data_IF_203827352993
#
_entry.id   IF_203827352993
#
_cell.length_a   1.000
_cell.length_b   1.000
_cell.length_c   1.000
_cell.angle_alpha   90.00
_cell.angle_beta   90.00
_cell.angle_gamma   90.00
#
_symmetry.space_group_name_H-M   'P 1'
#
loop_
_entity.id
_entity.type
_entity.pdbx_description
1 polymer ?
#
# COMPACT_ATOMS: atom_id res chain seq x y z
N UNK A 1 -7.88 -12.86 -15.21
CA UNK A 1 -7.55 -11.94 -14.80
C UNK A 1 -8.00 -11.12 -13.51
N UNK A 2 -6.91 -10.99 -13.09
CA UNK A 2 -6.23 -10.01 -11.44
C UNK A 2 -6.99 -8.64 -11.49
N UNK A 3 -6.91 -8.65 -10.16
CA UNK A 3 -7.01 -6.97 -9.55
C UNK A 3 -5.93 -6.61 -8.68
N UNK A 4 -5.38 -5.76 -8.27
CA UNK A 4 -4.94 -5.40 -6.84
C UNK A 4 -5.73 -5.12 -6.01
N UNK A 5 -5.14 -4.99 -4.76
CA UNK A 5 -5.64 -4.97 -3.21
C UNK A 5 -6.34 -3.90 -2.74
N UNK A 6 -5.82 -2.92 -3.62
CA UNK A 6 -6.76 -1.27 -3.66
C UNK A 6 -7.98 -1.55 -4.63
N UNK A 7 -8.13 -1.99 -5.60
CA UNK A 7 -9.32 -2.08 -6.45
C UNK A 7 -10.23 -3.35 -5.70
N UNK A 8 -9.64 -4.54 -5.35
CA UNK A 8 -10.71 -5.34 -4.72
C UNK A 8 -11.10 -4.64 -3.76
N UNK A 9 -10.39 -3.89 -2.98
CA UNK A 9 -11.37 -2.89 -1.61
C UNK A 9 -12.21 -2.04 -1.80
N UNK A 10 -11.26 -1.40 -3.08
CA UNK A 10 -12.86 -0.51 -3.79
C UNK A 10 -13.91 -1.10 -4.19
N UNK A 11 -14.06 -2.04 -4.56
CA UNK A 11 -15.40 -3.00 -4.95
C UNK A 11 -15.93 -3.12 -3.47
N UNK A 12 -15.36 -3.96 -2.72
CA UNK A 12 -16.17 -4.06 -1.55
C UNK A 12 -16.70 -3.17 -0.62
N UNK A 13 -16.21 -1.74 -0.81
CA UNK A 13 -16.69 -0.76 -0.05
C UNK A 13 -18.05 -0.33 -0.96
N UNK A 14 -17.65 -0.44 -2.61
CA UNK A 14 -19.09 0.02 -3.17
C UNK A 14 -20.22 -0.72 -2.71
N UNK A 15 -19.89 -1.98 -2.24
CA UNK A 15 -21.42 -3.13 -1.84
C UNK A 15 -21.54 -2.85 -0.38
N UNK A 16 -20.72 -2.33 0.09
CA UNK A 16 -20.75 -1.61 1.77
C UNK A 16 -20.21 -2.93 2.54
N UNK A 17 -19.29 -4.00 2.12
CA UNK A 17 -18.70 -4.60 2.81
C UNK A 17 -17.56 -3.92 4.09
N UNK A 18 -17.25 -4.04 5.19
CA UNK A 18 -16.50 -3.05 5.57
C UNK A 18 -15.02 -3.66 5.63
N UNK A 19 -14.42 -2.65 4.87
CA UNK A 19 -12.77 -2.60 4.40
C UNK A 19 -11.94 -1.55 5.42
N UNK A 20 -10.55 -1.22 5.58
CA UNK A 20 -9.91 -0.65 6.37
C UNK A 20 -9.78 0.47 5.13
N UNK A 21 -9.83 2.50 5.52
CA UNK A 21 -9.07 3.36 4.98
C UNK A 21 -7.73 3.01 4.01
N UNK A 22 -8.03 3.37 2.94
CA UNK A 22 -6.94 3.71 2.35
C UNK A 22 -6.46 4.17 0.91
N UNK A 23 -5.68 4.66 0.51
CA UNK A 23 -5.38 5.86 -0.66
C UNK A 23 -4.34 5.27 -1.52
N UNK A 24 -4.85 4.93 -2.59
CA UNK A 24 -3.56 4.46 -4.25
C UNK A 24 -3.08 4.98 -4.10
N UNK A 25 -1.24 5.72 -4.02
CA UNK A 25 -0.23 6.57 -4.49
C UNK A 25 0.45 5.82 -5.53
N UNK A 26 0.49 6.24 -6.39
CA UNK A 26 1.32 6.88 -7.43
C UNK A 26 2.70 7.27 -7.83
N UNK A 27 3.06 8.65 -6.71
CA UNK A 27 3.93 9.14 -6.06
C UNK A 27 4.28 9.22 -4.85
N UNK A 28 5.72 9.13 -4.68
CA UNK A 28 6.23 9.44 -3.01
C UNK A 28 4.92 10.97 -2.63
N UNK A 29 5.07 11.67 -2.91
CA UNK A 29 4.37 12.82 -2.22
C UNK A 29 2.60 12.70 -2.03
N UNK A 30 2.01 11.48 -3.03
CA UNK A 30 1.09 11.04 -3.01
C UNK A 30 0.54 9.89 -1.53
N UNK A 31 2.09 9.16 -1.56
CA UNK A 31 2.22 8.41 -0.24
C UNK A 31 2.37 9.01 0.22
N UNK A 32 2.88 10.00 1.10
CA UNK A 32 3.01 10.86 2.45
C UNK A 32 1.85 11.45 2.79
N UNK A 33 0.83 12.46 1.39
CA UNK A 33 0.09 12.89 1.85
C UNK A 33 -1.20 12.02 2.21
N UNK A 34 -1.23 11.42 1.83
CA UNK A 34 -2.18 10.01 2.20
C UNK A 34 -2.39 9.78 3.86
N UNK A 35 -1.43 10.08 4.05
CA UNK A 35 -1.46 9.97 6.40
C UNK A 35 -2.11 11.11 6.61
N UNK A 36 -2.27 12.00 6.25
CA UNK A 36 -2.64 13.31 6.49
C UNK A 36 -4.20 13.04 6.16
N UNK A 37 -4.92 12.28 5.10
CA UNK A 37 -5.97 12.42 5.19
C UNK A 37 -6.54 11.19 5.84
N UNK A 38 -6.00 9.95 5.84
CA UNK A 38 -6.29 8.32 6.67
C UNK A 38 -6.61 8.87 7.63
N UNK A 39 -5.59 10.06 8.65
CA UNK A 39 -5.39 10.29 9.94
C UNK A 39 -4.49 8.93 10.98
N UNK A 40 -4.59 9.34 12.29
CA UNK A 40 -4.23 8.19 12.73
C UNK A 40 -2.47 8.34 13.43
N UNK A 41 -1.70 7.24 14.05
CA UNK A 41 -0.93 7.28 14.68
C UNK A 41 0.29 6.68 13.74
N UNK A 42 0.08 5.43 13.41
CA UNK A 42 0.22 4.56 12.27
C UNK A 42 -0.42 3.97 11.12
N UNK A 43 0.16 3.44 10.23
CA UNK A 43 -0.06 3.00 9.04
C UNK A 43 0.95 2.43 8.55
N UNK A 44 0.01 0.89 7.25
CA UNK A 44 0.53 -0.25 6.52
C UNK A 44 0.47 0.24 4.99
N UNK A 45 2.18 0.44 4.58
CA UNK A 45 2.42 0.67 3.61
C UNK A 45 2.57 -0.22 2.76
N UNK A 46 1.97 -0.44 1.64
CA UNK A 46 2.26 -1.71 0.81
C UNK A 46 1.80 -1.53 -0.41
N UNK A 47 3.18 -2.45 -1.32
CA UNK A 47 3.40 -2.52 -2.85
C UNK A 47 2.50 -3.20 -3.64
N UNK A 48 1.45 -2.43 -4.42
CA UNK A 48 0.94 -3.02 -5.03
C UNK A 48 0.92 -4.01 -6.37
N UNK A 49 0.78 -5.66 -5.90
CA UNK A 49 1.43 -6.20 -7.27
C UNK A 49 0.53 -7.56 -7.01
N UNK A 50 0.01 -8.17 -8.09
CA UNK A 50 -0.41 -9.08 -8.07
C UNK A 50 0.01 -10.67 -7.34
N UNK A 51 1.26 -10.82 -7.60
CA UNK A 51 1.76 -11.91 -6.77
C UNK A 51 1.67 -11.58 -5.11
N UNK A 52 1.45 -12.95 -4.15
CA UNK A 52 1.82 -12.82 -3.03
C UNK A 52 2.85 -12.91 -2.72
N UNK A 53 3.04 -12.93 -1.19
CA UNK A 53 4.44 -13.16 -0.18
C UNK A 53 5.00 -11.76 -0.18
N UNK A 54 4.25 -10.43 -0.69
CA UNK A 54 4.85 -9.45 -0.67
C UNK A 54 5.54 -8.96 1.40
N UNK A 55 4.87 -9.75 2.03
CA UNK A 55 5.26 -9.11 3.33
C UNK A 55 7.08 -9.63 3.81
N UNK A 56 6.71 -11.29 3.25
CA UNK A 56 8.34 -11.57 3.47
C UNK A 56 9.33 -11.06 2.59
N UNK A 57 9.09 -10.30 1.61
CA UNK A 57 9.91 -9.42 0.75
C UNK A 57 9.98 -8.23 1.02
N UNK A 58 9.27 -7.69 2.27
CA UNK A 58 9.74 -6.48 2.54
C UNK A 58 8.34 -5.15 1.88
N UNK A 59 7.61 -5.92 1.11
CA UNK A 59 6.50 -5.05 0.34
C UNK A 59 5.23 -4.45 0.92
N UNK A 60 5.57 -4.57 2.51
CA UNK A 60 4.38 -4.80 3.37
C UNK A 60 4.90 -4.01 4.78
N UNK A 61 4.77 -2.94 5.22
CA UNK A 61 5.33 -2.79 6.67
C UNK A 61 4.30 -1.85 7.27
N UNK A 62 4.51 -1.91 8.55
CA UNK A 62 3.94 -0.82 9.41
C UNK A 62 4.98 0.31 9.81
N UNK A 63 4.56 1.63 9.58
CA UNK A 63 5.01 2.61 10.52
C UNK A 63 4.25 3.76 10.65
N UNK A 64 5.35 4.39 11.77
CA UNK A 64 4.30 5.11 12.98
C UNK A 64 4.96 6.69 12.51
N UNK A 65 5.74 7.38 11.28
CA UNK A 65 5.99 8.68 11.17
C UNK A 65 5.79 8.67 9.53
N UNK A 66 5.99 9.33 8.78
CA UNK A 66 5.88 10.24 7.24
C UNK A 66 6.74 9.88 6.74
N UNK A 67 8.21 10.42 7.40
CA UNK A 67 9.34 9.84 6.78
C UNK A 67 9.53 8.28 6.34
N UNK A 68 9.51 7.57 6.88
CA UNK A 68 9.38 5.90 6.90
C UNK A 68 8.20 5.86 5.47
N UNK A 69 7.23 6.12 5.89
CA UNK A 69 6.33 6.37 4.34
C UNK A 69 7.24 6.44 2.95
N UNK A 70 7.99 7.79 2.93
CA UNK A 70 8.77 8.43 1.76
C UNK A 70 9.51 7.43 1.44
N UNK A 71 10.42 6.83 2.86
CA UNK A 71 11.30 6.04 2.15
C UNK A 71 10.80 4.89 1.55
N UNK A 72 9.47 3.84 2.25
CA UNK A 72 9.25 3.06 1.47
C UNK A 72 8.59 2.75 0.37
N UNK A 73 7.91 4.35 -0.16
CA UNK A 73 7.38 4.55 -1.20
C UNK A 73 8.60 4.87 -1.91
N UNK A 74 9.76 5.91 -2.01
CA UNK A 74 10.84 5.94 -2.78
C UNK A 74 11.92 4.70 -3.48
N UNK A 75 11.34 3.85 -2.06
CA UNK A 75 12.40 2.35 -2.54
C UNK A 75 11.33 1.28 -3.58
N UNK A 76 10.40 1.48 -3.49
CA UNK A 76 9.52 0.64 -4.33
C UNK A 76 8.67 1.13 -5.42
N UNK A 77 8.57 2.34 -5.82
CA UNK A 77 7.72 3.20 -6.67
C UNK A 77 8.43 2.81 -7.85
N UNK A 78 8.82 2.22 -9.40
CA UNK A 78 8.94 2.16 -10.01
C UNK A 78 10.23 0.96 -10.23
N UNK A 79 10.07 0.36 -8.96
CA UNK A 79 11.16 -0.90 -8.65
C UNK A 79 10.37 -2.34 -8.69
N UNK A 80 11.14 -3.24 -9.30
CA UNK A 80 10.94 -4.98 -9.14
C UNK A 80 10.52 -5.40 -7.67
N UNK A 81 9.24 -5.34 -7.45
CA UNK A 81 9.14 -6.59 -5.61
C UNK A 81 9.08 -8.38 -6.51
N UNK A 82 10.76 -8.80 -6.23
CA UNK A 82 10.74 -10.09 -6.41
C UNK A 82 10.23 -10.95 -4.89
N UNK A 83 9.10 -11.57 -4.73
CA UNK A 83 9.13 -12.61 -3.95
C UNK A 83 8.71 -14.31 -4.13
N UNK A 84 8.59 -14.94 -3.16
CA UNK A 84 8.60 -16.28 -3.50
C UNK A 84 8.20 -17.05 -4.37
N UNK A 85 7.27 -16.44 -4.97
CA UNK A 85 6.28 -16.66 -5.99
C UNK A 85 7.09 -16.12 -6.99
N UNK A 86 7.83 -15.12 -7.25
CA UNK A 86 7.94 -15.02 -8.71
C UNK A 86 9.61 -14.21 -8.69
#
# INVERSE_FOLDING_TARGET
>A
MNLHEYQGKQLFAQYGLPVSEGIAAATVDEAVTAADTIGGERWVVKAQVHAGGRGKAGGVTLVDNKDDIRAFAQKWLGNRLVTYQT
#
